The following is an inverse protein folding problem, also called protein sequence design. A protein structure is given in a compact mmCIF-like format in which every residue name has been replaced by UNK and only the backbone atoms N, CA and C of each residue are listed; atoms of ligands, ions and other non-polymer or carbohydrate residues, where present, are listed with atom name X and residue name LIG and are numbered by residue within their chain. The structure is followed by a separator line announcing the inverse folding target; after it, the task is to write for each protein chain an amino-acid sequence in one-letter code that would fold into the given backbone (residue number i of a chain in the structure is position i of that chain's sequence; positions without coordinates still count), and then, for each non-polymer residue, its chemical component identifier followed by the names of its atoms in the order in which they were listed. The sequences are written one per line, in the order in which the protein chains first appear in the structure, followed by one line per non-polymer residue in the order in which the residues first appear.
data_IF_498450188880
#
_entry.id   IF_498450188880
#
_cell.length_a   1.000
_cell.length_b   1.000
_cell.length_c   1.000
_cell.angle_alpha   90.00
_cell.angle_beta   90.00
_cell.angle_gamma   90.00
#
_symmetry.space_group_name_H-M   'P 1'
#
loop_
_entity.id
_entity.type
_entity.pdbx_description
1 polymer ?
#
# COMPACT_ATOMS: atom_id res chain seq x y z
N UNK A 1 2.75 -41.20 61.97
CA UNK A 1 3.57 -42.01 60.83
C UNK A 1 2.72 -41.79 59.75
N UNK A 2 2.83 -40.87 58.98
CA UNK A 2 3.67 -40.85 57.63
C UNK A 2 2.47 -41.46 56.54
N UNK A 3 2.17 -40.74 55.49
CA UNK A 3 2.82 -39.33 55.07
C UNK A 3 2.10 -39.32 53.46
N UNK A 4 2.28 -37.97 52.73
CA UNK A 4 2.24 -37.79 51.27
C UNK A 4 0.96 -37.96 50.09
N UNK A 5 0.63 -36.52 50.30
CA UNK A 5 0.13 -36.29 49.22
C UNK A 5 0.32 -36.77 47.57
N UNK A 6 -0.38 -36.75 46.19
CA UNK A 6 0.32 -36.35 45.15
C UNK A 6 -0.53 -36.09 43.94
N UNK A 7 -1.30 -34.52 43.95
CA UNK A 7 -1.93 -34.55 42.98
C UNK A 7 -0.74 -34.34 41.78
N UNK A 8 -1.64 -35.62 40.82
CA UNK A 8 -0.65 -35.66 39.58
C UNK A 8 -1.38 -35.59 38.36
N UNK A 9 -0.80 -34.08 38.08
CA UNK A 9 -0.54 -33.99 36.21
C UNK A 9 -1.48 -33.74 35.09
N UNK A 10 -2.29 -32.70 35.48
CA UNK A 10 -3.35 -32.05 34.45
C UNK A 10 -2.55 -31.20 33.81
N UNK A 11 -1.36 -31.51 32.99
CA UNK A 11 -0.29 -30.49 32.01
C UNK A 11 -0.25 -31.98 31.09
N UNK A 12 -0.86 -32.17 29.80
CA UNK A 12 -0.71 -32.95 29.01
C UNK A 12 -1.32 -32.36 27.41
N UNK A 13 -1.80 -31.08 27.46
CA UNK A 13 -2.45 -30.20 26.57
C UNK A 13 -2.77 -29.00 26.20
N UNK A 14 -1.58 -28.55 26.12
CA UNK A 14 -0.93 -27.29 26.39
C UNK A 14 0.31 -26.94 25.01
N UNK A 15 0.36 -28.41 24.33
CA UNK A 15 1.56 -28.30 23.58
C UNK A 15 1.79 -28.52 22.12
N UNK A 16 0.47 -28.02 21.41
CA UNK A 16 -0.14 -28.27 19.96
C UNK A 16 -0.24 -26.94 18.84
N UNK A 17 -0.03 -25.68 19.93
CA UNK A 17 0.05 -24.14 19.52
C UNK A 17 1.43 -23.44 19.00
N UNK A 18 2.27 -24.36 18.70
CA UNK A 18 3.67 -23.80 18.09
C UNK A 18 3.52 -23.90 16.86
N UNK A 19 2.11 -23.32 16.03
CA UNK A 19 2.69 -23.16 14.77
C UNK A 19 3.94 -22.14 14.99
N UNK A 20 4.43 -22.48 13.87
CA UNK A 20 5.55 -21.60 13.45
C UNK A 20 5.30 -21.09 12.27
N UNK A 21 4.35 -19.54 13.25
CA UNK A 21 4.19 -18.53 12.41
C UNK A 21 6.18 -18.34 11.82
N UNK A 22 6.07 -18.24 10.18
CA UNK A 22 7.51 -17.49 9.21
C UNK A 22 7.01 -16.75 9.00
N UNK A 23 6.84 -15.63 9.74
CA UNK A 23 6.78 -14.01 9.53
C UNK A 23 7.65 -14.09 8.78
N UNK A 24 7.52 -13.52 7.24
CA UNK A 24 8.22 -13.60 6.24
C UNK A 24 8.26 -11.65 6.66
N UNK A 25 9.43 -11.88 7.53
CA UNK A 25 9.94 -9.62 7.67
C UNK A 25 10.91 -9.97 6.41
N UNK A 26 10.77 -8.62 5.82
CA UNK A 26 11.86 -8.86 4.85
C UNK A 26 13.26 -8.33 5.63
N UNK A 27 14.25 -9.15 5.15
CA UNK A 27 15.37 -8.83 5.69
C UNK A 27 15.91 -7.62 5.09
N UNK A 28 16.33 -7.05 6.10
CA UNK A 28 17.16 -5.57 5.85
C UNK A 28 18.33 -5.68 5.80
N UNK A 29 18.13 -6.04 4.33
CA UNK A 29 19.05 -6.12 3.08
C UNK A 29 18.23 -5.69 1.77
N UNK A 30 17.60 -4.43 2.04
CA UNK A 30 16.34 -3.90 1.51
C UNK A 30 16.75 -3.95 -0.35
N UNK A 31 16.25 -5.01 -1.12
CA UNK A 31 16.29 -5.48 -2.20
C UNK A 31 15.10 -6.25 -2.26
N UNK A 32 14.35 -6.24 -1.87
CA UNK A 32 12.72 -6.94 -2.30
C UNK A 32 12.30 -6.25 -3.26
N UNK A 33 11.99 -6.33 -4.28
CA UNK A 33 11.92 -5.97 -5.70
C UNK A 33 10.06 -5.24 -4.69
N UNK A 34 10.18 -3.71 -4.63
CA UNK A 34 8.44 -3.23 -4.23
C UNK A 34 7.67 -3.51 -5.03
N UNK A 35 6.53 -4.45 -4.55
CA UNK A 35 5.27 -4.27 -5.26
C UNK A 35 4.56 -3.90 -5.89
N UNK A 36 5.52 -3.51 -7.42
CA UNK A 36 5.45 -1.97 -8.44
C UNK A 36 4.65 -2.88 -9.34
N UNK A 37 3.30 -1.73 -9.28
CA UNK A 37 2.38 -2.57 -10.24
C UNK A 37 2.98 -1.76 -11.68
N UNK A 38 3.27 -2.40 -12.67
CA UNK A 38 3.74 -2.19 -13.73
C UNK A 38 2.89 -0.54 -14.59
N UNK A 39 3.47 -0.37 -15.39
CA UNK A 39 2.93 1.26 -15.74
C UNK A 39 2.09 0.55 -17.21
N UNK A 40 0.58 0.61 -17.21
CA UNK A 40 -0.38 0.13 -18.12
C UNK A 40 -1.06 -1.38 -17.69
N UNK A 41 -0.59 -1.61 -16.25
CA UNK A 41 -1.86 -2.68 -15.82
C UNK A 41 -2.97 -2.11 -15.41
N UNK A 42 -4.52 -2.52 -15.24
CA UNK A 42 -5.34 -2.11 -15.36
C UNK A 42 -6.37 -2.90 -13.54
N UNK A 43 -5.51 -3.06 -12.82
CA UNK A 43 -5.96 -4.07 -11.54
C UNK A 43 -6.40 -3.04 -10.75
N UNK A 44 -5.90 -1.66 -10.71
CA UNK A 44 -6.79 -0.71 -9.79
C UNK A 44 -7.67 0.01 -11.11
N UNK A 45 -8.58 0.59 -10.31
CA UNK A 45 -9.65 1.55 -11.20
C UNK A 45 -10.27 2.74 -10.69
N UNK A 46 -10.98 4.06 -10.92
CA UNK A 46 -11.59 4.66 -10.69
C UNK A 46 -12.97 4.34 -11.51
N UNK A 47 -13.96 3.75 -10.64
CA UNK A 47 -15.22 3.29 -11.13
C UNK A 47 -16.12 4.89 -11.96
N UNK A 48 -15.54 5.59 -10.98
CA UNK A 48 -16.90 7.06 -11.49
C UNK A 48 -16.57 6.93 -12.64
N UNK A 49 -15.09 7.21 -13.08
CA UNK A 49 -14.35 7.60 -14.13
C UNK A 49 -14.45 6.47 -15.71
N UNK A 50 -14.59 5.53 -15.18
CA UNK A 50 -13.77 4.48 -15.66
C UNK A 50 -12.28 4.11 -16.17
N UNK A 51 -11.43 5.07 -15.05
CA UNK A 51 -10.19 5.21 -15.47
C UNK A 51 -9.41 3.97 -14.92
N UNK A 52 -8.14 3.19 -15.42
CA UNK A 52 -7.68 2.37 -14.87
C UNK A 52 -6.26 3.46 -13.91
N UNK A 53 -5.86 2.89 -12.81
CA UNK A 53 -4.96 3.26 -12.32
C UNK A 53 -3.46 2.39 -11.92
N UNK A 54 -2.51 2.73 -12.44
CA UNK A 54 -1.23 2.05 -12.66
C UNK A 54 -0.46 2.58 -11.56
N UNK A 55 0.78 2.56 -11.01
CA UNK A 55 1.65 3.01 -10.80
C UNK A 55 2.80 2.57 -10.33
N UNK A 56 4.61 2.88 -10.51
CA UNK A 56 5.56 2.41 -10.39
C UNK A 56 6.63 3.29 -9.80
N UNK A 57 7.38 2.80 -8.79
CA UNK A 57 8.63 3.15 -8.27
C UNK A 57 9.38 4.57 -9.49
N UNK A 58 9.48 5.30 -9.42
CA UNK A 58 10.79 6.01 -9.57
C UNK A 58 11.99 6.21 -8.39
N UNK A 59 12.16 6.39 -7.09
CA UNK A 59 13.02 6.20 -6.07
C UNK A 59 12.06 5.83 -4.76
N UNK A 60 12.21 4.43 -4.66
CA UNK A 60 11.40 3.81 -3.31
C UNK A 60 12.20 4.58 -2.22
N UNK A 61 10.95 4.64 -1.44
CA UNK A 61 10.69 5.66 -0.37
C UNK A 61 11.48 4.50 0.69
N UNK A 62 11.36 4.76 2.15
CA UNK A 62 12.11 4.57 3.45
C UNK A 62 12.16 5.39 4.42
N UNK A 63 12.16 4.58 5.46
CA UNK A 63 12.12 5.14 6.85
C UNK A 63 13.16 6.44 7.17
N UNK A 64 13.96 6.60 6.24
CA UNK A 64 15.09 7.58 5.71
C UNK A 64 15.13 8.35 4.82
N UNK A 65 14.43 8.13 3.84
CA UNK A 65 14.72 8.67 3.19
C UNK A 65 13.00 8.81 1.72
N UNK A 66 13.26 10.20 1.15
CA UNK A 66 11.92 10.22 0.88
C UNK A 66 11.84 9.34 -0.70
N UNK A 67 10.83 8.82 -1.12
CA UNK A 67 10.51 8.38 -2.70
C UNK A 67 10.22 9.17 -3.46
N UNK A 68 9.82 8.73 -4.36
CA UNK A 68 8.62 9.24 -5.52
C UNK A 68 8.47 8.17 -6.43
N UNK A 69 6.66 8.01 -6.87
CA UNK A 69 6.51 7.46 -8.26
C UNK A 69 5.89 7.66 -8.86
N UNK A 70 5.95 7.27 -9.99
CA UNK A 70 4.74 7.49 -11.12
C UNK A 70 3.59 6.99 -11.01
N UNK A 71 2.74 8.10 -10.83
CA UNK A 71 1.25 7.40 -10.84
C UNK A 71 0.10 7.54 -12.47
N UNK A 72 -0.38 6.47 -13.28
CA UNK A 72 -0.50 6.66 -14.68
C UNK A 72 -2.21 6.02 -14.23
N UNK A 73 -3.34 7.31 -14.87
CA UNK A 73 -4.79 6.65 -15.36
C UNK A 73 -4.79 7.09 -16.88
N UNK A 74 -5.56 6.21 -17.11
CA UNK A 74 -5.97 5.82 -18.35
C UNK A 74 -7.59 5.26 -18.92
N UNK A 75 -7.56 5.10 -19.71
CA UNK A 75 -8.81 4.49 -20.49
C UNK A 75 -8.59 3.28 -20.78
N UNK A 76 -9.27 2.06 -21.05
CA UNK A 76 -9.11 0.57 -21.40
C UNK A 76 -9.96 0.94 -22.81
N UNK A 77 -8.68 0.50 -23.84
CA UNK A 77 -8.98 0.71 -24.81
C UNK A 77 -9.15 -0.98 -25.68
N UNK A 78 -10.00 -1.24 -26.43
CA UNK A 78 -9.49 -2.68 -26.92
C UNK A 78 -8.35 -3.26 -27.56
N UNK A 79 -7.17 -2.09 -27.78
CA UNK A 79 -5.94 -2.64 -27.89
C UNK A 79 -4.91 -2.07 -27.20
N UNK A 80 -5.40 -1.74 -26.17
CA UNK A 80 -4.43 -0.72 -24.89
C UNK A 80 -5.09 0.01 -24.21
N UNK A 81 -4.04 1.04 -23.83
CA UNK A 81 -4.81 2.13 -22.67
C UNK A 81 -3.84 3.20 -23.43
N UNK A 82 -5.12 4.29 -23.23
CA UNK A 82 -4.94 5.74 -23.67
C UNK A 82 -4.78 6.65 -22.20
N UNK A 83 -3.41 7.43 -22.05
CA UNK A 83 -3.65 8.42 -20.73
C UNK A 83 -4.58 9.28 -20.97
N UNK A 84 -5.51 9.07 -19.58
CA UNK A 84 -6.22 10.39 -19.49
C UNK A 84 -6.39 10.76 -18.18
N UNK A 85 -6.17 12.13 -18.02
CA UNK A 85 -6.41 12.56 -16.55
C UNK A 85 -7.69 12.39 -16.03
N UNK A 86 -8.24 12.94 -14.74
CA UNK A 86 -9.34 12.44 -14.04
C UNK A 86 -9.92 13.66 -14.20
N UNK A 87 -11.25 13.67 -14.30
CA UNK A 87 -12.16 15.82 -14.50
C UNK A 87 -12.00 16.10 -12.92
N UNK A 88 -11.72 15.00 -11.91
CA UNK A 88 -12.08 15.42 -10.54
C UNK A 88 -10.86 15.47 -10.15
N UNK A 89 -10.63 16.46 -8.85
CA UNK A 89 -9.12 16.13 -8.24
C UNK A 89 -8.86 15.28 -7.58
N UNK A 90 -7.09 14.98 -8.20
CA UNK A 90 -6.51 13.59 -7.93
C UNK A 90 -5.77 14.30 -6.13
N UNK A 91 -5.72 13.21 -5.47
CA UNK A 91 -5.30 13.14 -4.39
C UNK A 91 -4.78 12.15 -3.83
N UNK A 92 -3.55 11.90 -3.32
CA UNK A 92 -3.02 10.95 -2.93
C UNK A 92 -2.51 10.40 -1.09
N UNK A 93 -2.88 9.55 -0.73
CA UNK A 93 -2.54 9.66 0.94
C UNK A 93 -1.98 7.95 0.89
N UNK A 94 -1.25 8.79 2.16
CA UNK A 94 -0.58 7.22 2.65
C UNK A 94 -1.28 7.06 4.06
N UNK A 95 -1.37 5.73 4.04
CA UNK A 95 -2.28 5.25 5.23
C UNK A 95 -1.53 3.72 6.09
N UNK A 96 -1.40 4.01 7.31
CA UNK A 96 -1.09 2.39 7.99
C UNK A 96 -2.04 2.24 8.56
N UNK A 97 -2.83 1.39 8.60
CA UNK A 97 -4.12 0.84 8.64
C UNK A 97 -4.15 0.27 10.53
N UNK A 98 -2.99 -0.40 10.55
CA UNK A 98 -2.39 -0.73 11.87
C UNK A 98 -2.20 0.01 13.16
N UNK A 99 -1.95 1.59 12.63
CA UNK A 99 -1.75 2.31 13.59
C UNK A 99 -2.93 3.78 13.75
N UNK A 100 -3.44 3.39 12.94
CA UNK A 100 -4.68 4.18 12.47
C UNK A 100 -4.70 6.04 12.04
N UNK A 101 -3.33 5.84 11.33
CA UNK A 101 -2.58 7.38 10.75
C UNK A 101 -1.94 7.50 9.56
N UNK A 102 -1.98 8.56 8.75
CA UNK A 102 -1.02 8.70 7.32
C UNK A 102 0.17 8.92 7.72
N UNK A 103 0.92 9.14 6.95
CA UNK A 103 1.74 10.45 6.40
C UNK A 103 1.55 11.77 6.08
N UNK A 104 2.65 12.40 5.83
CA UNK A 104 2.52 13.66 5.91
C UNK A 104 1.93 13.74 4.15
N UNK A 105 1.26 15.09 3.75
CA UNK A 105 0.82 15.09 2.47
C UNK A 105 2.29 15.00 1.55
N UNK A 106 1.85 14.24 0.67
CA UNK A 106 2.74 13.93 -0.93
C UNK A 106 2.41 15.12 -1.80
N UNK A 107 3.54 15.35 -2.88
CA UNK A 107 3.21 16.78 -3.67
C UNK A 107 2.77 16.09 -4.97
N UNK A 108 2.09 16.13 -5.88
CA UNK A 108 1.37 15.62 -7.39
C UNK A 108 2.02 16.92 -7.87
N UNK A 109 2.79 16.06 -8.96
CA UNK A 109 3.32 17.01 -10.39
C UNK A 109 2.14 16.42 -11.55
N UNK A 110 1.73 16.89 -12.41
CA UNK A 110 0.94 16.45 -14.14
C UNK A 110 2.12 16.41 -14.46
N UNK A 111 2.85 15.46 -15.28
CA UNK A 111 3.87 15.79 -16.13
C UNK A 111 3.13 15.42 -17.59
N UNK A 112 1.85 15.12 -17.89
CA UNK A 112 1.28 14.77 -19.04
C UNK A 112 -0.35 14.47 -18.43
N UNK A 113 -1.59 15.25 -19.39
CA UNK A 113 -2.40 14.20 -19.14
C UNK A 113 -2.88 12.79 -18.80
N UNK A 114 -3.14 12.21 -17.58
CA UNK A 114 -3.02 11.09 -17.58
C UNK A 114 -1.76 10.73 -16.62
N UNK A 115 -0.73 11.14 -17.01
CA UNK A 115 0.55 11.04 -16.15
C UNK A 115 1.19 11.97 -14.95
N UNK A 116 1.20 11.49 -13.68
CA UNK A 116 1.48 12.31 -12.64
C UNK A 116 3.05 11.53 -12.15
N UNK A 117 3.68 12.79 -11.23
CA UNK A 117 4.73 12.29 -10.45
C UNK A 117 4.70 12.42 -9.16
N UNK A 118 4.91 11.83 -8.44
CA UNK A 118 4.58 11.82 -6.58
C UNK A 118 5.82 11.58 -6.06
N UNK A 119 5.87 12.78 -5.44
CA UNK A 119 6.60 13.10 -4.82
C UNK A 119 6.78 13.29 -3.11
N UNK A 120 7.84 13.37 -2.35
CA UNK A 120 7.87 13.32 -0.78
C UNK A 120 7.09 11.94 -0.05
N UNK A 121 7.15 11.41 -0.96
CA UNK A 121 6.49 10.09 -0.59
C UNK A 121 7.78 9.18 0.99
N UNK A 122 6.92 9.41 1.93
CA UNK A 122 8.04 8.69 2.91
C UNK A 122 7.28 8.21 4.17
N UNK A 123 7.55 7.13 4.74
CA UNK A 123 7.07 6.20 5.41
C UNK A 123 7.93 6.12 6.76
N UNK A 124 7.13 6.47 7.77
CA UNK A 124 7.60 7.11 8.99
C UNK A 124 8.41 5.63 10.04
N UNK A 125 7.90 4.19 9.60
CA UNK A 125 7.62 3.18 10.17
C UNK A 125 7.59 2.17 9.14
N UNK A 126 8.59 1.13 9.21
CA UNK A 126 8.17 -0.20 8.06
C UNK A 126 6.71 -1.04 8.47
N UNK A 127 6.59 -1.64 8.08
CA UNK A 127 5.57 -2.90 7.65
C UNK A 127 3.98 -2.46 7.05
N UNK A 128 2.86 -3.06 7.04
CA UNK A 128 1.80 -2.57 6.12
C UNK A 128 1.25 -1.01 6.02
N UNK A 129 1.47 -0.69 4.75
CA UNK A 129 0.85 0.72 4.49
C UNK A 129 -0.26 0.39 3.16
N UNK A 130 -1.08 1.56 3.38
CA UNK A 130 -2.38 1.29 1.76
C UNK A 130 -1.53 2.70 1.05
N UNK A 131 -1.59 2.71 -0.28
CA UNK A 131 -1.43 3.71 -0.95
C UNK A 131 -3.32 4.27 -1.26
N UNK A 132 -3.65 5.08 -1.03
CA UNK A 132 -5.12 5.50 -1.21
C UNK A 132 -4.95 7.04 -2.71
N UNK A 133 -5.39 6.21 -3.96
CA UNK A 133 -5.33 6.89 -4.87
C UNK A 133 -6.75 7.49 -4.53
N UNK A 134 -6.99 8.62 -4.76
CA UNK A 134 -8.36 9.45 -4.40
C UNK A 134 -8.74 10.61 -5.89
N UNK A 135 -9.85 10.52 -5.75
CA UNK A 135 -10.60 11.78 -6.87
C UNK A 135 -11.56 12.68 -5.90
N UNK A 136 -11.82 13.94 -6.00
CA UNK A 136 -12.50 14.67 -5.14
C UNK A 136 -13.01 15.35 -6.25
N UNK A 137 -14.62 15.90 -5.91
CA UNK A 137 -15.01 16.90 -6.20
C UNK A 137 -15.28 18.20 -5.54
N UNK A 138 -15.11 19.28 -5.09
CA UNK A 138 -15.76 20.17 -4.42
C UNK A 138 -15.38 20.07 -2.97
N UNK A 139 -14.06 19.28 -2.83
CA UNK A 139 -14.07 19.06 -1.22
C UNK A 139 -14.94 17.76 -0.77
N UNK A 140 -15.42 17.15 -1.90
CA UNK A 140 -15.87 15.62 -1.38
C UNK A 140 -15.21 14.48 -1.93
N UNK A 141 -14.87 13.35 -1.20
CA UNK A 141 -14.82 12.45 -2.12
C UNK A 141 -15.45 11.46 -2.95
N UNK A 142 -14.88 11.67 -4.20
CA UNK A 142 -16.07 10.88 -5.19
C UNK A 142 -15.97 9.44 -5.74
N UNK A 143 -14.16 8.99 -5.35
CA UNK A 143 -13.68 7.41 -5.83
C UNK A 143 -12.54 7.48 -4.80
N UNK A 144 -12.47 6.29 -5.05
CA UNK A 144 -10.87 5.31 -4.65
C UNK A 144 -10.41 4.14 -4.62
N UNK A 145 -9.25 4.18 -5.27
CA UNK A 145 -8.50 3.22 -5.52
C UNK A 145 -7.28 3.08 -4.90
N UNK A 146 -7.08 1.24 -4.04
CA UNK A 146 -6.71 1.54 -2.76
C UNK A 146 -5.46 0.66 -3.17
N UNK A 147 -4.09 0.62 -2.96
CA UNK A 147 -2.74 -0.40 -3.29
C UNK A 147 -2.61 -0.96 -1.64
N UNK A 148 -2.43 -1.98 -1.57
CA UNK A 148 -1.71 -2.15 -0.54
C UNK A 148 -0.39 -2.61 -0.39
N UNK A 149 0.64 -2.31 0.23
CA UNK A 149 2.17 -2.78 0.02
C UNK A 149 2.59 -2.35 1.60
N UNK A 150 3.51 -3.67 1.77
CA UNK A 150 4.58 -3.99 2.78
C UNK A 150 6.18 -3.64 2.45
N UNK A 151 6.26 -2.76 3.32
CA UNK A 151 7.84 -1.76 3.52
C UNK A 151 8.26 -2.37 4.19
#
# INVERSE_FOLDING_TARGET
MSGKNNLRFLILTAALLAGCAKPNYADSKGGGEPNTQALGSCELKFESENLCVSWAWENVASTTQYGSFLLQTAFPQNQGLMLRAPAAELKVLLWMPSMGHGSIPVQIEMVTPGLYRIKNVFFIMPGEWDLHFQLWNGGTKVDEATQRMIL
#
